data_IF_437708758584
#
_entry.id   IF_437708758584
#
_cell.length_a   1.000
_cell.length_b   1.000
_cell.length_c   1.000
_cell.angle_alpha   90.00
_cell.angle_beta   90.00
_cell.angle_gamma   90.00
#
_symmetry.space_group_name_H-M   'P 1'
#
loop_
_entity.id
_entity.type
_entity.pdbx_description
1 polymer ?
#
# COMPACT_ATOMS: atom_id res chain seq x y z
N UNK A 1 0.98 -42.82 28.68
CA UNK A 1 1.90 -41.60 28.18
C UNK A 1 3.11 -42.00 28.49
N UNK A 2 4.46 -42.56 29.07
CA UNK A 2 5.64 -42.93 29.31
C UNK A 2 6.45 -41.82 30.31
N UNK A 3 6.91 -42.32 30.91
CA UNK A 3 7.71 -41.14 32.26
C UNK A 3 8.50 -40.65 31.15
N UNK A 4 9.36 -41.33 30.06
CA UNK A 4 9.94 -40.33 29.12
C UNK A 4 9.94 -39.53 28.29
N UNK A 5 9.33 -39.70 27.89
CA UNK A 5 8.21 -38.51 26.91
C UNK A 5 7.96 -36.74 27.93
N UNK A 6 7.40 -37.05 28.89
CA UNK A 6 7.23 -35.85 30.12
C UNK A 6 8.88 -35.31 30.67
N UNK A 7 9.51 -36.21 30.58
CA UNK A 7 10.98 -35.73 30.90
C UNK A 7 11.45 -35.23 30.06
N UNK A 8 11.18 -35.29 28.75
CA UNK A 8 11.92 -34.92 27.63
C UNK A 8 11.39 -33.28 27.04
N UNK A 9 9.42 -33.28 27.40
CA UNK A 9 9.16 -31.77 27.39
C UNK A 9 9.38 -31.20 28.39
N UNK A 10 9.59 -31.30 29.61
CA UNK A 10 10.37 -30.55 30.42
C UNK A 10 11.52 -30.00 30.53
N UNK A 11 12.32 -30.67 30.10
CA UNK A 11 13.94 -30.57 29.66
C UNK A 11 13.98 -29.39 28.92
N UNK A 12 12.92 -29.35 27.69
CA UNK A 12 12.95 -28.55 26.33
C UNK A 12 11.98 -27.22 26.96
N UNK A 13 11.55 -27.28 27.80
CA UNK A 13 10.95 -26.15 28.31
C UNK A 13 11.26 -25.11 29.04
N UNK A 14 12.33 -26.02 30.04
CA UNK A 14 13.98 -25.51 30.90
C UNK A 14 14.52 -24.41 29.95
N UNK A 15 14.92 -25.14 28.98
CA UNK A 15 15.97 -24.65 27.56
C UNK A 15 15.43 -23.86 26.94
N UNK A 16 14.27 -23.54 26.72
CA UNK A 16 13.26 -22.53 26.05
C UNK A 16 13.14 -20.95 27.06
N UNK A 17 12.87 -21.20 28.31
CA UNK A 17 12.66 -20.10 29.65
C UNK A 17 14.46 -19.36 29.74
N UNK A 18 15.85 -20.65 29.77
CA UNK A 18 16.96 -19.81 30.06
C UNK A 18 17.07 -19.15 28.42
N UNK A 19 17.37 -19.29 27.54
CA UNK A 19 17.36 -18.92 26.93
C UNK A 19 16.43 -17.26 26.15
N UNK A 20 14.93 -17.73 26.70
CA UNK A 20 14.39 -16.38 26.58
C UNK A 20 14.98 -15.26 28.08
N UNK A 21 15.38 -15.85 28.95
CA UNK A 21 16.21 -15.16 30.01
C UNK A 21 17.57 -14.27 29.82
N UNK A 22 18.61 -14.83 28.47
CA UNK A 22 19.56 -15.32 28.57
C UNK A 22 19.53 -13.41 27.49
N UNK A 23 17.79 -13.91 26.61
CA UNK A 23 17.91 -12.83 25.79
C UNK A 23 17.46 -11.08 26.12
N UNK A 24 16.63 -11.73 27.11
CA UNK A 24 16.60 -10.36 28.10
C UNK A 24 17.90 -10.08 29.00
N UNK A 25 18.45 -10.43 29.18
CA UNK A 25 19.44 -10.28 30.27
C UNK A 25 20.93 -8.96 28.78
N UNK A 26 20.78 -10.01 27.77
CA UNK A 26 21.22 -9.31 26.56
C UNK A 26 21.19 -8.21 26.18
N UNK A 27 19.35 -7.64 26.56
CA UNK A 27 19.40 -6.39 25.96
C UNK A 27 18.98 -5.38 26.77
N UNK A 28 18.77 -5.87 28.11
CA UNK A 28 18.48 -4.66 29.09
C UNK A 28 19.74 -4.08 29.25
N UNK A 29 21.45 -4.31 29.02
CA UNK A 29 22.35 -3.32 28.91
C UNK A 29 22.37 -2.32 27.78
N UNK A 30 21.79 -2.72 26.63
CA UNK A 30 21.55 -2.28 25.05
C UNK A 30 20.61 -0.95 25.30
N UNK A 31 19.74 -1.21 26.23
CA UNK A 31 18.40 0.33 26.37
C UNK A 31 18.74 1.15 27.57
N UNK A 32 19.58 0.41 28.75
CA UNK A 32 20.01 1.09 29.31
C UNK A 32 20.88 2.31 28.74
N UNK A 33 22.06 2.24 27.53
CA UNK A 33 22.77 3.42 27.12
C UNK A 33 22.14 4.51 26.23
N UNK A 34 20.78 4.06 26.19
CA UNK A 34 20.67 5.11 25.10
C UNK A 34 19.97 6.20 26.02
N UNK A 35 20.38 5.97 27.10
CA UNK A 35 19.27 6.59 27.76
C UNK A 35 19.98 7.92 28.85
N UNK A 36 20.74 8.90 27.69
CA UNK A 36 21.05 10.13 28.47
C UNK A 36 22.34 10.24 28.15
N UNK A 37 23.04 9.77 27.36
CA UNK A 37 24.65 10.52 26.24
C UNK A 37 24.05 12.05 27.00
N UNK A 38 24.32 12.78 27.32
CA UNK A 38 24.63 14.38 27.45
C UNK A 38 25.53 14.45 26.17
N UNK A 39 25.71 15.46 25.39
CA UNK A 39 26.91 15.49 24.39
C UNK A 39 27.61 16.55 25.39
N UNK A 40 28.89 15.78 25.41
CA UNK A 40 29.87 15.80 26.49
C UNK A 40 30.26 17.10 25.36
N UNK A 41 30.73 18.46 26.17
CA UNK A 41 31.40 19.36 26.03
C UNK A 41 32.91 18.80 25.73
N UNK A 42 33.31 18.72 23.87
CA UNK A 42 34.21 19.13 22.95
C UNK A 42 35.24 19.59 23.31
N UNK A 43 36.31 19.36 24.45
CA UNK A 43 37.61 20.38 24.65
C UNK A 43 38.06 20.50 24.19
N UNK A 44 38.29 21.31 23.20
CA UNK A 44 39.84 21.49 22.36
C UNK A 44 40.58 22.01 23.02
N UNK A 45 42.16 20.89 23.42
CA UNK A 45 43.06 21.24 23.48
C UNK A 45 43.79 21.93 22.62
N UNK A 46 43.90 23.10 23.04
CA UNK A 46 45.24 24.03 21.89
C UNK A 46 46.37 24.11 22.78
N UNK A 47 47.61 23.82 22.11
CA UNK A 47 49.14 23.43 22.83
C UNK A 47 49.21 24.61 23.14
N UNK A 48 49.52 24.95 24.03
CA UNK A 48 50.15 26.56 24.62
C UNK A 48 51.67 26.24 24.58
N UNK A 49 52.01 27.02 23.44
CA UNK A 49 53.48 26.87 23.30
C UNK A 49 54.02 28.45 24.48
N UNK A 50 54.55 27.86 25.40
CA UNK A 50 55.70 28.64 26.72
C UNK A 50 54.59 29.45 27.49
N UNK A 51 54.78 28.26 28.54
CA UNK A 51 54.73 28.61 30.25
C UNK A 51 53.92 29.73 30.67
N UNK A 52 52.34 29.61 30.51
CA UNK A 52 51.08 30.39 30.53
C UNK A 52 50.26 29.27 31.11
N UNK A 53 49.47 30.01 32.37
CA UNK A 53 48.28 28.92 33.01
C UNK A 53 47.17 29.38 32.02
N UNK A 54 46.86 27.94 32.02
CA UNK A 54 45.90 27.22 31.01
C UNK A 54 44.80 27.70 31.57
N UNK A 55 43.96 28.90 30.93
CA UNK A 55 42.44 29.49 31.35
C UNK A 55 41.63 28.66 30.47
N UNK A 56 41.31 27.57 31.16
CA UNK A 56 39.90 27.08 30.65
C UNK A 56 38.76 28.01 30.56
N UNK A 57 38.34 28.28 28.81
CA UNK A 57 37.11 29.02 28.78
C UNK A 57 36.10 28.28 28.84
N UNK A 58 34.92 28.69 29.43
CA UNK A 58 34.04 28.09 29.05
C UNK A 58 33.65 27.58 27.90
N UNK A 59 33.17 26.80 27.12
CA UNK A 59 32.93 26.20 25.45
C UNK A 59 30.95 27.19 25.75
N UNK A 60 31.18 28.04 25.07
CA UNK A 60 29.88 28.25 24.59
C UNK A 60 28.95 27.21 24.26
N UNK A 61 28.46 26.91 25.42
CA UNK A 61 27.29 25.76 24.78
C UNK A 61 26.25 26.54 23.53
N UNK A 62 26.14 26.25 22.64
CA UNK A 62 25.73 26.86 21.26
C UNK A 62 23.82 26.70 22.04
N UNK A 63 23.21 27.99 22.45
CA UNK A 63 22.15 28.55 22.81
C UNK A 63 20.66 28.12 21.48
N UNK A 64 20.59 27.50 22.21
CA UNK A 64 19.39 26.62 21.40
C UNK A 64 18.16 27.55 21.14
N UNK A 65 18.29 28.52 20.55
CA UNK A 65 17.21 29.46 20.76
C UNK A 65 16.06 28.36 20.23
N UNK A 66 14.89 28.52 21.26
CA UNK A 66 13.51 27.86 21.36
C UNK A 66 12.70 28.57 19.93
N UNK A 67 12.74 28.26 18.85
CA UNK A 67 12.20 28.87 17.93
C UNK A 67 10.70 28.64 17.94
N UNK A 68 10.05 29.63 17.76
CA UNK A 68 8.69 29.95 18.24
C UNK A 68 8.01 29.76 16.92
N UNK A 69 7.18 29.04 17.28
CA UNK A 69 6.54 27.86 15.58
C UNK A 69 5.58 27.24 16.28
N UNK A 70 4.37 27.31 14.97
CA UNK A 70 3.19 27.03 14.87
C UNK A 70 3.32 25.65 14.44
N UNK A 71 2.60 24.55 14.54
CA UNK A 71 2.64 23.38 13.56
C UNK A 71 1.27 23.36 13.70
N UNK A 72 0.91 22.97 11.85
CA UNK A 72 -0.32 22.54 11.29
C UNK A 72 -0.43 21.74 10.63
N UNK A 73 -1.23 21.04 10.54
CA UNK A 73 -1.70 19.77 9.41
C UNK A 73 -2.74 20.69 7.99
N UNK A 74 -2.61 20.42 7.06
CA UNK A 74 -3.42 20.96 6.38
C UNK A 74 -3.60 19.40 5.41
N UNK A 75 -4.87 19.88 5.11
CA UNK A 75 -5.67 18.45 3.98
C UNK A 75 -6.16 19.19 2.78
N UNK A 76 -5.82 19.11 1.82
CA UNK A 76 -6.40 18.97 0.44
C UNK A 76 -6.82 18.18 -0.27
N UNK A 77 -8.07 17.91 -0.98
CA UNK A 77 -8.52 16.99 -1.36
C UNK A 77 -9.25 17.60 -3.08
N UNK A 78 -9.04 17.05 -4.12
CA UNK A 78 -9.32 17.11 -5.52
C UNK A 78 -10.60 16.35 -5.53
N UNK A 79 -11.10 16.38 -6.81
CA UNK A 79 -12.47 15.55 -7.30
C UNK A 79 -12.14 15.54 -9.14
N UNK A 80 -12.23 14.39 -9.67
CA UNK A 80 -12.53 13.87 -11.11
C UNK A 80 -13.31 12.99 -11.10
N UNK A 81 -13.64 12.61 -12.29
CA UNK A 81 -14.78 11.86 -12.71
C UNK A 81 -13.84 10.64 -13.15
N UNK A 82 -13.59 9.38 -12.94
CA UNK A 82 -12.99 8.15 -13.43
C UNK A 82 -13.32 8.11 -15.13
N UNK A 83 -12.01 7.98 -15.33
CA UNK A 83 -11.40 7.82 -17.25
C UNK A 83 -11.13 6.86 -17.15
N UNK A 84 -11.21 5.59 -16.21
CA UNK A 84 -10.20 4.50 -17.20
C UNK A 84 -11.59 3.31 -15.66
N UNK A 85 -11.45 1.90 -16.35
CA UNK A 85 -11.94 0.69 -16.15
C UNK A 85 -11.08 -0.52 -16.11
N UNK A 86 -10.45 -0.62 -15.30
CA UNK A 86 -9.77 -1.89 -14.52
C UNK A 86 -10.94 -2.95 -14.33
N UNK A 87 -11.02 -4.12 -15.60
CA UNK A 87 -11.37 -5.30 -15.42
C UNK A 87 -10.18 -6.71 -14.94
N UNK A 88 -10.58 -7.35 -13.95
CA UNK A 88 -10.19 -8.82 -14.00
C UNK A 88 -10.64 -10.14 -14.36
N UNK A 89 -10.26 -10.19 -15.80
CA UNK A 89 -11.26 -11.77 -16.32
C UNK A 89 -10.48 -13.22 -15.89
N UNK A 90 -10.78 -14.23 -15.17
CA UNK A 90 -9.75 -15.25 -15.06
C UNK A 90 -10.34 -16.44 -15.76
N UNK A 91 -9.36 -17.57 -16.42
CA UNK A 91 -10.01 -18.60 -16.78
C UNK A 91 -9.79 -19.86 -16.05
N UNK A 92 -10.28 -20.49 -15.47
CA UNK A 92 -10.29 -21.61 -14.79
C UNK A 92 -11.06 -22.91 -15.75
N UNK A 93 -10.03 -23.92 -15.85
CA UNK A 93 -9.56 -25.22 -16.52
C UNK A 93 -9.43 -26.13 -15.47
N UNK A 94 -10.43 -27.50 -15.72
CA UNK A 94 -9.76 -28.65 -15.10
C UNK A 94 -9.85 -29.70 -16.09
N UNK A 95 -8.59 -31.04 -15.38
CA UNK A 95 -8.33 -31.55 -16.55
C UNK A 95 -8.04 -33.35 -15.46
N UNK A 96 -8.25 -34.40 -16.05
CA UNK A 96 -7.36 -35.74 -14.95
C UNK A 96 -5.70 -35.37 -14.83
N UNK A 97 -5.12 -34.92 -16.31
CA UNK A 97 -3.97 -34.49 -16.05
C UNK A 97 -3.42 -33.18 -15.97
N UNK A 98 -2.86 -32.75 -15.69
CA UNK A 98 -2.21 -31.45 -15.46
C UNK A 98 -1.15 -30.75 -17.19
N UNK A 99 -1.16 -31.85 -17.82
CA UNK A 99 -1.33 -31.49 -19.05
C UNK A 99 -2.49 -30.87 -19.87
N UNK A 100 -3.53 -31.63 -19.40
CA UNK A 100 -5.30 -31.29 -20.34
C UNK A 100 -5.80 -29.69 -19.71
N UNK A 101 -5.36 -29.88 -18.03
CA UNK A 101 -6.00 -28.50 -17.20
C UNK A 101 -5.01 -27.26 -18.04
N UNK A 102 -3.78 -27.80 -18.07
CA UNK A 102 -3.13 -26.20 -18.99
C UNK A 102 -3.23 -26.00 -20.67
N UNK A 103 -3.73 -27.74 -21.21
CA UNK A 103 -3.85 -27.08 -22.67
C UNK A 103 -5.28 -26.24 -23.16
N UNK A 104 -6.36 -26.73 -21.97
CA UNK A 104 -7.37 -26.44 -22.02
C UNK A 104 -7.67 -24.58 -21.31
N UNK A 105 -6.90 -24.09 -20.43
CA UNK A 105 -6.66 -23.08 -20.22
C UNK A 105 -6.07 -22.32 -21.44
N UNK A 106 -4.90 -22.94 -21.79
CA UNK A 106 -4.54 -22.20 -22.75
C UNK A 106 -5.49 -21.32 -23.93
N UNK A 107 -5.78 -22.73 -24.48
CA UNK A 107 -6.93 -22.21 -25.47
C UNK A 107 -7.55 -21.28 -25.28
N UNK A 108 -8.53 -21.64 -24.30
CA UNK A 108 -9.19 -20.56 -23.59
C UNK A 108 -9.16 -19.06 -23.23
N UNK A 109 -7.72 -18.80 -22.76
CA UNK A 109 -7.20 -17.51 -22.32
C UNK A 109 -7.17 -16.97 -24.04
N UNK A 110 -5.93 -17.75 -24.69
CA UNK A 110 -6.03 -17.02 -25.89
C UNK A 110 -7.13 -17.00 -26.67
N UNK A 111 -7.97 -17.30 -26.90
CA UNK A 111 -9.29 -16.78 -27.17
C UNK A 111 -9.77 -15.74 -26.53
N UNK A 112 -10.09 -15.59 -25.04
CA UNK A 112 -10.38 -14.23 -24.79
C UNK A 112 -9.11 -13.44 -25.16
N UNK A 113 -7.90 -13.21 -25.31
CA UNK A 113 -7.28 -12.36 -25.56
C UNK A 113 -7.55 -11.84 -27.32
N UNK A 114 -7.90 -12.60 -27.67
CA UNK A 114 -8.13 -12.62 -29.10
C UNK A 114 -9.46 -11.97 -29.71
N UNK A 115 -10.18 -12.06 -28.85
CA UNK A 115 -11.98 -11.53 -28.64
C UNK A 115 -11.54 -9.64 -28.10
N UNK A 116 -10.56 -10.01 -26.70
CA UNK A 116 -10.47 -8.72 -26.65
C UNK A 116 -9.53 -7.79 -27.80
N UNK A 117 -8.50 -8.05 -28.06
CA UNK A 117 -8.01 -7.37 -29.36
C UNK A 117 -9.07 -6.98 -30.71
N UNK A 118 -9.94 -7.90 -31.03
CA UNK A 118 -10.47 -7.59 -32.33
C UNK A 118 -11.67 -6.31 -31.67
N UNK A 119 -12.47 -6.48 -30.43
CA UNK A 119 -12.88 -5.70 -29.97
C UNK A 119 -12.34 -4.12 -29.61
N UNK A 120 -10.90 -4.05 -29.98
CA UNK A 120 -10.19 -2.74 -29.98
C UNK A 120 -9.39 -3.03 -28.83
N UNK A 121 -9.19 -3.45 -28.14
CA UNK A 121 -8.66 -3.35 -26.97
C UNK A 121 -6.75 -3.58 -27.11
N UNK A 122 -6.08 -2.90 -27.15
CA UNK A 122 -4.72 -2.91 -27.37
C UNK A 122 -4.05 -4.02 -26.54
N UNK A 123 -2.93 -4.35 -26.81
CA UNK A 123 -1.75 -5.37 -26.01
C UNK A 123 -1.31 -4.70 -24.50
N UNK A 124 -0.81 -4.14 -24.82
CA UNK A 124 -0.57 -2.96 -23.84
C UNK A 124 -1.40 -2.31 -22.64
N UNK A 125 -3.10 -3.04 -23.00
CA UNK A 125 -3.80 -2.40 -22.02
C UNK A 125 -4.43 -4.03 -21.35
N UNK A 126 -3.87 -5.03 -21.96
CA UNK A 126 -3.76 -6.39 -20.99
C UNK A 126 -2.37 -6.78 -20.59
N UNK A 127 -2.84 -7.21 -19.56
CA UNK A 127 -1.56 -7.90 -18.28
C UNK A 127 -2.08 -9.27 -17.64
N UNK A 128 -1.19 -10.41 -18.11
CA UNK A 128 -1.30 -11.36 -17.04
C UNK A 128 -1.30 -11.22 -15.73
N UNK A 129 -2.05 -11.02 -14.72
CA UNK A 129 -1.58 -11.24 -13.35
C UNK A 129 -1.71 -12.42 -12.49
N UNK A 130 -1.73 -13.75 -12.73
CA UNK A 130 -1.96 -14.37 -11.96
C UNK A 130 -1.78 -15.79 -13.13
N UNK A 131 -1.07 -16.62 -12.73
CA UNK A 131 -0.85 -18.17 -13.49
C UNK A 131 -0.64 -19.29 -12.27
N UNK A 132 -1.91 -20.36 -12.05
CA UNK A 132 -1.65 -21.37 -11.05
C UNK A 132 -1.75 -22.85 -11.59
N UNK A 133 -1.35 -23.50 -11.71
CA UNK A 133 -1.36 -24.95 -11.81
C UNK A 133 -1.51 -25.64 -10.68
N UNK A 134 -2.49 -26.04 -10.07
CA UNK A 134 -2.73 -27.08 -8.87
C UNK A 134 -3.55 -28.53 -8.84
N UNK A 135 -3.35 -29.58 -8.07
CA UNK A 135 -4.22 -30.54 -8.32
C UNK A 135 -5.16 -30.66 -7.41
N UNK A 136 -6.14 -31.15 -7.74
CA UNK A 136 -7.13 -31.59 -6.67
C UNK A 136 -7.20 -32.50 -6.18
N UNK A 137 -7.40 -32.60 -4.56
CA UNK A 137 -7.76 -33.92 -3.83
C UNK A 137 -8.93 -33.91 -3.41
N UNK A 138 -8.84 -35.56 -3.16
CA UNK A 138 -10.48 -35.94 -2.75
C UNK A 138 -9.85 -36.59 -1.25
N UNK A 139 -10.76 -36.53 -0.68
CA UNK A 139 -10.68 -36.90 0.79
C UNK A 139 -11.37 -37.74 1.17
N UNK A 140 -11.56 -39.12 1.36
CA UNK A 140 -12.41 -40.22 1.16
C UNK A 140 -12.45 -40.17 2.84
N UNK A 141 -13.33 -40.53 3.48
CA UNK A 141 -13.35 -41.20 5.40
C UNK A 141 -12.67 -41.89 5.17
N UNK A 142 -11.04 -42.08 6.14
CA UNK A 142 -10.47 -43.06 6.40
C UNK A 142 -9.41 -43.26 5.22
N UNK A 143 -8.90 -42.80 4.54
CA UNK A 143 -8.32 -43.17 3.50
C UNK A 143 -7.29 -41.91 3.53
N UNK A 144 -6.48 -42.01 2.99
CA UNK A 144 -5.27 -40.68 2.73
C UNK A 144 -5.61 -40.42 1.28
N UNK A 145 -5.53 -38.88 1.18
CA UNK A 145 -6.19 -37.87 0.35
C UNK A 145 -4.98 -38.56 -1.16
N UNK A 146 -5.92 -38.52 -2.06
CA UNK A 146 -5.95 -39.06 -3.28
C UNK A 146 -6.20 -37.65 -4.52
N UNK A 147 -5.28 -37.48 -5.23
CA UNK A 147 -4.93 -36.55 -6.50
C UNK A 147 -6.67 -37.10 -7.51
N UNK A 148 -7.66 -36.22 -7.51
CA UNK A 148 -8.73 -36.59 -8.49
C UNK A 148 -8.69 -35.58 -9.61
N UNK A 149 -7.48 -35.16 -9.76
CA UNK A 149 -7.52 -34.19 -11.60
C UNK A 149 -6.89 -33.32 -10.92
N UNK A 150 -6.33 -31.98 -11.68
CA UNK A 150 -5.63 -30.61 -12.03
C UNK A 150 -6.78 -29.51 -11.76
N UNK A 151 -6.86 -28.27 -11.94
CA UNK A 151 -7.09 -27.21 -11.79
C UNK A 151 -6.25 -26.38 -12.43
N UNK A 152 -6.12 -25.78 -13.47
CA UNK A 152 -5.30 -24.39 -14.02
C UNK A 152 -6.05 -23.17 -14.04
N UNK A 153 -5.10 -22.13 -13.92
CA UNK A 153 -5.78 -21.09 -13.40
C UNK A 153 -5.38 -19.92 -14.43
N UNK A 154 -5.97 -19.28 -14.79
CA UNK A 154 -5.40 -17.81 -15.59
C UNK A 154 -5.96 -16.63 -15.24
N UNK A 155 -5.23 -15.19 -15.11
CA UNK A 155 -5.98 -13.88 -14.87
C UNK A 155 -5.55 -13.02 -15.18
N UNK A 156 -6.46 -12.44 -16.16
CA UNK A 156 -6.02 -11.32 -16.98
C UNK A 156 -6.76 -10.06 -16.89
N UNK A 157 -5.86 -9.32 -16.47
CA UNK A 157 -6.22 -7.85 -16.14
C UNK A 157 -6.46 -6.73 -17.74
N UNK A 158 -7.65 -6.25 -17.64
CA UNK A 158 -7.68 -5.73 -18.90
C UNK A 158 -7.90 -3.90 -17.79
N UNK A 159 -6.87 -2.64 -18.84
CA UNK A 159 -7.92 -1.54 -18.70
C UNK A 159 -8.25 -1.06 -19.49
N UNK A 160 -9.45 -0.55 -19.48
CA UNK A 160 -9.99 0.67 -20.23
C UNK A 160 -9.84 1.34 -20.07
N UNK A 161 -9.75 2.73 -21.63
CA UNK A 161 -9.64 4.22 -21.74
C UNK A 161 -10.77 4.87 -21.77
N UNK A 162 -11.81 3.85 -22.24
CA UNK A 162 -13.16 4.30 -22.10
C UNK A 162 -14.18 3.69 -20.83
N UNK A 163 -15.31 4.46 -20.50
CA UNK A 163 -16.40 3.84 -19.41
C UNK A 163 -17.22 3.21 -20.40
N UNK A 164 -17.73 3.67 -21.71
CA UNK A 164 -18.64 2.97 -22.11
C UNK A 164 -18.48 1.52 -22.81
N UNK A 165 -19.28 0.86 -22.66
CA UNK A 165 -19.01 -0.68 -23.41
C UNK A 165 -18.09 -1.82 -22.46
N UNK A 166 -18.70 -1.21 -21.16
CA UNK A 166 -17.44 -2.11 -20.11
C UNK A 166 -18.46 -3.25 -20.32
N UNK A 167 -19.97 -3.17 -20.27
CA UNK A 167 -20.87 -4.90 -20.10
C UNK A 167 -20.55 -5.50 -21.35
N UNK A 168 -20.08 -4.89 -22.52
CA UNK A 168 -19.92 -5.78 -23.88
C UNK A 168 -18.54 -6.44 -23.22
N UNK A 169 -17.82 -5.36 -22.91
CA UNK A 169 -16.45 -5.76 -23.22
C UNK A 169 -16.52 -7.45 -22.37
N UNK A 170 -17.09 -6.86 -21.25
CA UNK A 170 -17.37 -8.82 -20.07
C UNK A 170 -17.99 -9.73 -20.92
N UNK A 171 -19.29 -9.44 -21.65
CA UNK A 171 -20.12 -10.35 -22.75
C UNK A 171 -18.89 -11.36 -23.43
N UNK A 172 -18.54 -10.47 -24.10
CA UNK A 172 -17.62 -10.86 -25.16
C UNK A 172 -16.62 -11.78 -24.57
N UNK A 173 -15.49 -11.25 -23.53
CA UNK A 173 -14.99 -11.96 -22.78
C UNK A 173 -15.26 -13.22 -22.32
N UNK A 174 -16.75 -13.46 -21.45
CA UNK A 174 -17.33 -14.33 -21.06
C UNK A 174 -17.77 -15.63 -22.15
N UNK A 175 -18.35 -15.07 -23.51
CA UNK A 175 -18.45 -15.76 -24.09
C UNK A 175 -16.85 -16.43 -24.92
N UNK A 176 -16.23 -15.44 -25.14
CA UNK A 176 -14.52 -16.53 -25.26
C UNK A 176 -14.03 -17.46 -24.69
N UNK A 177 -14.07 -17.68 -23.47
CA UNK A 177 -14.06 -18.40 -22.20
C UNK A 177 -13.86 -18.24 -20.93
N UNK A 178 -13.67 -17.12 -20.83
CA UNK A 178 -13.41 -16.63 -19.20
C UNK A 178 -15.01 -16.74 -18.76
N UNK A 179 -14.27 -17.73 -17.32
CA UNK A 179 -15.57 -18.05 -16.37
C UNK A 179 -15.52 -17.74 -15.36
N UNK A 180 -14.53 -16.75 -14.79
CA UNK A 180 -14.59 -15.32 -13.96
C UNK A 180 -14.40 -14.20 -13.64
N UNK A 181 -15.46 -13.65 -13.65
CA UNK A 181 -15.08 -12.16 -13.58
C UNK A 181 -14.62 -11.16 -12.25
N UNK A 182 -13.47 -11.38 -12.16
CA UNK A 182 -12.99 -11.20 -10.60
C UNK A 182 -13.07 -9.63 -9.75
N UNK A 183 -13.16 -8.90 -10.69
CA UNK A 183 -13.42 -7.27 -10.53
C UNK A 183 -13.54 -6.25 -11.54
N UNK A 184 -14.55 -5.39 -11.16
CA UNK A 184 -14.98 -4.43 -11.56
C UNK A 184 -14.40 -2.91 -11.42
N UNK A 185 -13.18 -2.74 -11.53
CA UNK A 185 -12.61 -1.19 -11.00
C UNK A 185 -12.63 0.12 -11.41
N UNK A 186 -12.97 1.29 -11.20
CA UNK A 186 -12.91 2.47 -11.99
C UNK A 186 -11.82 3.06 -10.88
N UNK A 187 -11.02 3.21 -12.18
CA UNK A 187 -9.88 4.66 -11.21
C UNK A 187 -9.55 5.76 -12.26
N UNK A 188 -8.76 6.50 -12.05
CA UNK A 188 -8.22 7.34 -12.68
C UNK A 188 -6.62 7.05 -13.47
N UNK A 189 -6.84 7.79 -15.03
CA UNK A 189 -5.51 7.49 -15.59
C UNK A 189 -4.26 8.30 -14.96
N UNK A 190 -3.35 7.98 -15.17
CA UNK A 190 -2.13 8.34 -14.21
C UNK A 190 -2.10 10.24 -14.47
N UNK A 191 -1.76 10.95 -16.01
CA UNK A 191 -2.31 12.01 -16.42
C UNK A 191 -2.93 12.66 -15.35
N UNK A 192 -4.43 12.34 -14.79
CA UNK A 192 -5.71 13.16 -14.17
C UNK A 192 -5.50 12.59 -12.93
N UNK A 193 -4.87 11.55 -12.22
CA UNK A 193 -4.47 11.41 -11.38
C UNK A 193 -3.19 12.23 -10.82
N UNK A 194 -2.19 12.58 -11.24
CA UNK A 194 -0.87 13.57 -10.97
C UNK A 194 -1.79 14.93 -10.92
N UNK A 195 -2.43 15.28 -11.72
CA UNK A 195 -3.24 16.83 -12.14
C UNK A 195 -4.00 17.21 -10.94
N UNK A 196 -5.01 15.89 -10.18
CA UNK A 196 -5.72 16.16 -9.62
C UNK A 196 -5.11 15.94 -7.61
N UNK A 197 -3.35 15.45 -7.72
CA UNK A 197 -3.05 15.03 -6.92
C UNK A 197 -2.36 16.77 -6.78
N UNK A 198 -1.81 17.42 -8.14
CA UNK A 198 -0.97 18.99 -7.72
C UNK A 198 -2.46 20.13 -6.93
N UNK A 199 -3.39 19.52 -7.39
CA UNK A 199 -4.76 20.70 -7.30
C UNK A 199 -4.90 20.30 -5.80
N UNK A 200 -5.03 18.72 -5.32
CA UNK A 200 -4.51 18.55 -3.91
C UNK A 200 -4.09 19.13 -2.90
N UNK A 201 -3.08 19.11 -3.36
CA UNK A 201 -1.66 19.46 -3.03
C UNK A 201 -1.61 21.07 -2.84
N UNK A 202 -1.94 21.55 -3.51
CA UNK A 202 -2.44 23.26 -3.28
C UNK A 202 -3.56 23.88 -2.31
N UNK A 203 -4.78 23.10 -2.46
CA UNK A 203 -5.41 22.88 -1.78
C UNK A 203 -5.03 22.72 0.23
N UNK A 204 -4.09 22.06 -0.14
CA UNK A 204 -3.77 20.81 1.62
C UNK A 204 -2.88 22.54 1.89
N UNK A 205 -1.81 23.03 1.53
CA UNK A 205 -0.68 24.06 1.41
C UNK A 205 -2.11 25.72 2.25
N UNK A 206 -2.80 25.72 1.24
CA UNK A 206 -3.76 26.82 1.48
C UNK A 206 -4.81 26.48 2.91
N UNK A 207 -5.08 24.80 3.10
CA UNK A 207 -5.98 24.97 4.43
C UNK A 207 -5.05 25.39 5.77
N UNK A 208 -3.56 24.74 5.18
CA UNK A 208 -2.34 24.60 6.29
C UNK A 208 -2.28 26.45 6.81
N UNK A 209 -2.34 26.96 5.83
CA UNK A 209 -2.19 28.44 5.79
C UNK A 209 -2.95 29.41 6.88
N UNK A 210 -4.51 28.83 6.07
CA UNK A 210 -4.98 29.60 6.71
C UNK A 210 -5.72 29.14 8.31
N UNK A 211 -5.02 27.59 9.26
CA UNK A 211 -4.84 27.24 10.37
C UNK A 211 -4.07 27.87 11.01
N UNK A 212 -2.60 28.09 10.38
CA UNK A 212 -2.05 28.63 10.93
C UNK A 212 -2.02 30.15 11.10
N UNK A 213 -2.89 31.46 10.45
CA UNK A 213 -3.25 32.15 10.86
C UNK A 213 -4.67 32.76 11.53
N UNK A 214 -5.29 31.68 11.43
CA UNK A 214 -6.43 31.60 12.46
C UNK A 214 -5.92 31.35 13.62
N UNK A 215 -4.79 30.67 13.98
CA UNK A 215 -4.03 30.47 15.19
C UNK A 215 -3.34 31.52 15.63
N UNK A 216 -2.54 32.01 14.59
CA UNK A 216 -1.90 33.27 15.07
C UNK A 216 -2.52 34.62 15.37
N UNK A 217 -3.87 34.91 14.74
CA UNK A 217 -5.04 35.82 15.24
C UNK A 217 -5.64 35.54 16.51
N UNK A 218 -5.83 34.28 17.02
CA UNK A 218 -6.57 34.17 18.26
C UNK A 218 -5.46 34.11 19.74
N UNK A 219 -3.95 34.27 18.89
CA UNK A 219 -2.71 34.09 20.35
C UNK A 219 -2.34 35.06 20.56
N UNK A 220 -2.54 36.48 19.63
CA UNK A 220 -1.87 37.86 19.40
C UNK A 220 -0.83 37.88 18.48
N UNK A 221 -0.74 36.84 18.24
CA UNK A 221 1.09 36.99 17.47
C UNK A 221 0.80 37.28 16.41
N UNK A 222 2.22 37.19 15.07
CA UNK A 222 2.59 37.43 14.15
C UNK A 222 3.30 36.60 13.56
N UNK A 223 2.82 35.79 12.19
CA UNK A 223 3.93 35.24 11.34
C UNK A 223 4.34 35.57 10.68
N UNK A 224 6.02 34.89 10.54
CA UNK A 224 6.77 35.27 10.00
C UNK A 224 7.10 34.38 8.22
N UNK A 225 6.75 33.15 8.34
CA UNK A 225 6.27 32.15 7.11
C UNK A 225 6.25 30.77 7.40
N UNK A 226 6.31 30.55 6.57
CA UNK A 226 6.92 29.10 6.57
C UNK A 226 8.23 28.31 7.15
N UNK A 227 8.64 27.49 8.04
CA UNK A 227 10.28 27.18 8.22
C UNK A 227 10.58 26.26 7.35
N UNK A 228 9.14 25.30 7.52
CA UNK A 228 9.34 23.97 7.00
C UNK A 228 7.92 23.12 6.67
N UNK A 229 7.87 22.69 5.13
CA UNK A 229 7.30 22.00 4.54
C UNK A 229 7.06 20.61 4.42
N UNK A 230 6.42 19.73 5.14
CA UNK A 230 7.28 18.26 4.60
C UNK A 230 5.59 17.36 4.04
N UNK A 231 5.32 16.63 3.11
CA UNK A 231 4.54 16.16 2.48
C UNK A 231 4.24 14.64 3.31
N UNK A 232 2.95 14.50 4.34
CA UNK A 232 2.64 13.41 5.55
C UNK A 232 2.43 12.15 4.54
N UNK A 233 1.59 12.18 3.55
CA UNK A 233 1.17 10.74 3.07
C UNK A 233 0.92 11.28 1.66
N UNK A 234 1.51 9.67 1.06
CA UNK A 234 1.38 9.43 -0.48
C UNK A 234 0.08 9.51 -0.66
N UNK A 235 -0.48 10.17 -1.57
CA UNK A 235 -1.84 10.34 -2.16
C UNK A 235 -2.26 8.94 -2.81
N UNK A 236 -3.43 8.31 -2.24
CA UNK A 236 -3.73 7.26 -2.56
C UNK A 236 -4.80 7.30 -3.21
N UNK A 237 -5.17 6.98 -4.78
CA UNK A 237 -6.90 7.49 -5.17
C UNK A 237 -7.59 6.23 -4.07
N UNK A 238 -9.02 6.75 -3.89
CA UNK A 238 -9.84 6.02 -3.73
C UNK A 238 -10.50 4.80 -4.37
N UNK A 239 -10.10 3.60 -4.56
CA UNK A 239 -10.11 2.74 -6.08
C UNK A 239 -11.37 2.48 -5.70
N UNK A 240 -12.63 3.14 -6.49
CA UNK A 240 -14.14 2.18 -6.26
C UNK A 240 -14.17 0.79 -6.33
N UNK A 241 -15.06 -0.02 -5.39
CA UNK A 241 -14.78 -1.86 -6.10
C UNK A 241 -16.28 -1.57 -5.89
N UNK A 242 -16.71 -2.02 -6.85
CA UNK A 242 -18.27 -2.51 -6.73
C UNK A 242 -18.49 -4.26 -6.80
N UNK A 243 -18.89 -4.70 -5.53
CA UNK A 243 -18.61 -6.07 -5.40
C UNK A 243 -20.22 -6.57 -6.51
N UNK A 244 -19.51 -6.93 -7.30
CA UNK A 244 -20.86 -8.09 -8.59
C UNK A 244 -21.63 -8.69 -7.19
N UNK A 245 -22.64 -8.97 -7.30
CA UNK A 245 -23.37 -9.66 -6.57
C UNK A 245 -23.89 -10.82 -7.20
N UNK A 246 -23.98 -12.17 -6.59
CA UNK A 246 -24.75 -13.30 -8.06
C UNK A 246 -26.45 -12.58 -8.56
N UNK A 247 -25.84 -11.91 -9.33
CA UNK A 247 -27.58 -11.75 -10.04
C UNK A 247 -28.18 -13.58 -10.99
N UNK A 248 -29.54 -13.18 -10.14
CA UNK A 248 -30.42 -14.40 -10.95
C UNK A 248 -30.21 -14.26 -12.60
N UNK A 249 -30.63 -15.07 -13.50
CA UNK A 249 -30.50 -14.98 -14.66
C UNK A 249 -31.62 -14.28 -15.65
N UNK A 250 -31.41 -12.57 -15.59
CA UNK A 250 -32.40 -11.87 -16.25
C UNK A 250 -31.98 -11.60 -17.47
N UNK A 251 -32.18 -11.95 -18.87
CA UNK A 251 -31.20 -11.58 -20.52
C UNK A 251 -31.35 -9.81 -20.39
N UNK A 252 -30.78 -9.41 -19.63
CA UNK A 252 -30.62 -8.23 -19.84
C UNK A 252 -29.17 -7.45 -19.49
N UNK A 253 -28.36 -6.80 -20.68
CA UNK A 253 -27.22 -6.88 -20.78
C UNK A 253 -26.60 -5.93 -19.61
N UNK A 254 -25.86 -6.72 -18.66
CA UNK A 254 -25.30 -6.40 -17.48
C UNK A 254 -24.80 -4.66 -17.37
N UNK A 255 -25.66 -3.67 -16.98
CA UNK A 255 -25.55 -2.54 -16.95
C UNK A 255 -23.80 -2.39 -15.70
N UNK A 256 -22.83 -1.49 -15.95
CA UNK A 256 -22.18 -1.41 -15.23
C UNK A 256 -22.06 0.04 -15.25
N UNK A 257 -22.30 1.06 -14.04
CA UNK A 257 -22.40 2.33 -13.61
C UNK A 257 -21.37 2.22 -12.95
N UNK A 258 -20.28 3.37 -13.82
CA UNK A 258 -19.17 3.70 -12.77
C UNK A 258 -19.78 5.05 -12.02
N UNK A 259 -18.92 5.04 -10.81
CA UNK A 259 -19.19 6.29 -9.85
C UNK A 259 -18.93 7.66 -10.44
N UNK A 260 -19.57 8.20 -10.05
CA UNK A 260 -20.14 9.83 -10.35
C UNK A 260 -18.71 10.77 -10.24
N UNK A 261 -17.72 10.60 -9.22
CA UNK A 261 -16.31 11.21 -8.74
C UNK A 261 -15.70 10.25 -8.05
N UNK A 262 -14.18 10.82 -8.17
CA UNK A 262 -13.40 9.67 -7.35
C UNK A 262 -12.42 10.78 -6.18
N UNK A 263 -11.60 10.80 -5.10
CA UNK A 263 -11.05 11.54 -4.80
C UNK A 263 -9.77 11.41 -4.29
N UNK A 264 -8.37 12.25 -4.74
CA UNK A 264 -7.16 12.25 -4.24
C UNK A 264 -7.44 13.29 -3.19
N UNK A 265 -7.17 12.91 -2.18
CA UNK A 265 -6.55 13.59 -0.86
C UNK A 265 -5.14 13.58 -0.60
N UNK A 266 -4.25 15.04 -0.52
CA UNK A 266 -3.26 15.08 -0.04
C UNK A 266 -3.09 15.59 1.29
N UNK A 267 -2.12 14.90 2.45
CA UNK A 267 -2.01 15.57 4.02
C UNK A 267 -0.40 16.15 3.92
N UNK A 268 -0.29 17.85 4.42
CA UNK A 268 0.84 18.31 4.43
C UNK A 268 0.59 19.02 6.13
N UNK A 269 2.42 18.81 6.63
CA UNK A 269 2.58 19.19 7.69
C UNK A 269 3.49 20.54 7.09
N UNK A 270 3.21 21.75 7.97
CA UNK A 270 3.96 23.28 8.04
C UNK A 270 4.01 23.59 9.67
N UNK A 271 5.20 23.76 9.41
CA UNK A 271 5.57 24.67 10.73
C UNK A 271 6.17 25.88 10.42
N UNK A 272 4.97 27.04 10.83
CA UNK A 272 5.47 28.22 10.50
C UNK A 272 5.86 29.29 11.85
N UNK A 273 7.12 30.03 11.58
CA UNK A 273 7.44 30.51 12.62
C UNK A 273 6.67 31.81 12.87
N UNK A 274 6.60 32.91 14.18
CA UNK A 274 6.20 33.64 14.10
C UNK A 274 6.88 34.45 14.87
N UNK A 275 6.77 35.99 15.50
CA UNK A 275 7.63 36.81 16.26
C UNK A 275 6.23 37.89 17.30
#
# INVERSE_FOLDING_TARGET
MSTGLRNTVLALCIVAVVLLAVNLVLVLPAYSTFKGRQPQPMVQLYEAEKGGLLRILPAETPRMVEAKTINVVGVGTAKGKPDRAILTFSVIARGETATEAYQDNAEKINSVIATLKEAGIAEEQMETVGYRLNPIYRHPKGEEPTIAGYECRSSLKVTLTSLEGVGEIIDRAVKAGANQVSSVSFTLSEEERERLKAEALSLAVKDAKGKAETIARAAGISLVGPKSISLTSTPTPIIYRKALAEAAPVPTPLQIIPPEELSVTVTVSVVYEFK
#
